data_IF_740299215552
#
_entry.id   IF_740299215552
#
_cell.length_a   1.000
_cell.length_b   1.000
_cell.length_c   1.000
_cell.angle_alpha   90.00
_cell.angle_beta   90.00
_cell.angle_gamma   90.00
#
_symmetry.space_group_name_H-M   'P 1'
#
loop_
_entity.id
_entity.type
_entity.pdbx_description
1 polymer ?
#
# COMPACT_ATOMS: atom_id res chain seq x y z
N UNK A 1 41.43 12.49 13.53
CA UNK A 1 39.33 12.16 13.80
C UNK A 1 38.71 11.93 12.04
N UNK A 2 38.62 10.92 12.07
CA UNK A 2 37.85 10.89 10.42
C UNK A 2 36.55 10.89 10.72
N UNK A 3 36.36 11.96 10.08
CA UNK A 3 34.52 12.07 9.22
C UNK A 3 34.21 10.92 8.79
N UNK A 4 33.13 9.92 9.58
CA UNK A 4 32.57 8.95 8.70
C UNK A 4 31.21 9.70 8.76
N UNK A 5 31.25 10.20 6.92
CA UNK A 5 30.32 10.23 6.14
C UNK A 5 29.42 9.17 6.58
N UNK A 6 28.41 8.67 6.73
CA UNK A 6 27.46 7.34 6.39
C UNK A 6 26.98 7.88 5.31
N UNK A 7 27.01 7.00 4.54
CA UNK A 7 26.10 7.06 2.79
C UNK A 7 24.52 6.57 3.37
N UNK A 8 23.77 8.05 3.52
CA UNK A 8 22.76 7.41 3.58
C UNK A 8 21.99 6.42 2.89
N UNK A 9 21.92 5.33 3.39
CA UNK A 9 20.78 4.30 3.01
C UNK A 9 19.54 4.93 2.64
N UNK A 10 18.66 4.56 1.08
CA UNK A 10 17.68 5.05 0.97
C UNK A 10 17.58 3.75 0.39
N UNK A 11 16.94 3.04 1.47
CA UNK A 11 16.11 1.61 1.18
C UNK A 11 14.84 1.60 0.74
N UNK A 12 14.73 1.75 -0.22
CA UNK A 12 13.50 1.64 -1.00
C UNK A 12 13.55 -0.16 -1.84
N UNK A 13 12.50 -0.05 -1.50
CA UNK A 13 12.22 -1.81 -1.87
C UNK A 13 10.93 -2.01 -2.90
N UNK A 14 11.44 -2.68 -4.02
CA UNK A 14 10.54 -2.73 -5.17
C UNK A 14 9.87 -4.52 -4.95
N UNK A 15 8.45 -4.17 -4.44
CA UNK A 15 7.53 -5.75 -3.93
C UNK A 15 6.88 -6.05 -5.54
N UNK A 16 7.04 -7.35 -5.76
CA UNK A 16 5.84 -7.83 -6.70
C UNK A 16 5.20 -8.48 -6.41
N UNK A 17 4.07 -8.75 -5.91
CA UNK A 17 2.74 -8.58 -5.34
C UNK A 17 2.14 -9.48 -6.38
N UNK A 18 2.06 -10.84 -6.62
CA UNK A 18 1.41 -11.96 -7.26
C UNK A 18 0.16 -12.27 -6.13
N UNK A 19 -0.88 -11.41 -6.78
CA UNK A 19 -2.70 -12.12 -5.96
C UNK A 19 -2.83 -13.39 -6.26
N UNK A 20 -2.58 -14.43 -6.46
CA UNK A 20 -2.28 -15.86 -6.47
C UNK A 20 -1.77 -16.23 -5.43
N UNK A 21 -0.52 -15.99 -5.28
CA UNK A 21 0.30 -16.57 -4.71
C UNK A 21 0.57 -15.93 -3.39
N UNK A 22 0.49 -14.76 -3.11
CA UNK A 22 0.43 -13.91 -2.28
C UNK A 22 -1.02 -13.15 -1.69
N UNK A 23 -0.85 -14.06 -0.16
CA UNK A 23 -2.88 -14.28 0.70
C UNK A 23 -2.10 -13.63 1.89
N UNK A 24 -2.86 -13.76 2.79
CA UNK A 24 -2.59 -13.23 4.33
C UNK A 24 -1.96 -14.45 4.62
N UNK A 25 -1.90 -16.30 4.77
CA UNK A 25 -1.04 -17.10 5.07
C UNK A 25 0.04 -17.07 4.32
N UNK A 26 0.74 -16.23 3.10
CA UNK A 26 1.80 -15.89 2.30
C UNK A 26 2.26 -14.60 1.66
N UNK A 27 2.40 -13.85 2.47
CA UNK A 27 2.64 -12.55 2.54
C UNK A 27 3.81 -12.49 1.62
N UNK A 28 4.28 -11.06 0.91
CA UNK A 28 5.80 -10.76 0.72
C UNK A 28 6.55 -10.36 1.71
N UNK A 29 7.57 -10.86 2.14
CA UNK A 29 7.97 -10.26 3.60
C UNK A 29 9.03 -9.26 2.96
N UNK A 30 9.35 -8.25 4.02
CA UNK A 30 10.55 -7.40 3.89
C UNK A 30 11.02 -6.97 5.36
N UNK A 31 12.28 -7.21 5.48
CA UNK A 31 12.69 -6.90 6.33
C UNK A 31 12.72 -5.18 6.76
N UNK A 32 12.16 -4.39 7.50
CA UNK A 32 12.23 -3.03 8.03
C UNK A 32 13.00 -2.64 8.89
N UNK A 33 14.20 -1.84 9.21
CA UNK A 33 13.93 -1.01 10.56
C UNK A 33 12.45 -0.19 11.23
N UNK A 34 13.03 -0.47 12.25
CA UNK A 34 11.55 1.28 13.53
C UNK A 34 12.01 2.22 12.69
N UNK A 35 10.47 2.86 11.68
CA UNK A 35 10.93 3.99 11.57
C UNK A 35 8.97 3.96 10.64
N UNK A 36 9.12 4.72 9.59
CA UNK A 36 8.17 5.40 9.02
C UNK A 36 8.16 5.14 7.54
N UNK A 37 7.57 4.26 6.68
CA UNK A 37 7.22 4.33 5.63
C UNK A 37 6.57 4.75 4.89
N UNK A 38 6.41 4.77 3.20
CA UNK A 38 5.20 4.93 2.24
C UNK A 38 5.63 4.05 1.48
N UNK A 39 3.77 3.54 1.22
CA UNK A 39 3.98 2.60 -0.01
C UNK A 39 3.26 3.19 -0.82
N UNK A 40 4.01 3.31 -2.21
CA UNK A 40 3.46 3.69 -3.68
C UNK A 40 3.50 3.06 -4.76
N UNK A 41 2.09 2.73 -4.88
CA UNK A 41 1.89 1.76 -6.45
C UNK A 41 2.74 2.34 -7.54
N UNK A 42 3.64 1.46 -8.03
CA UNK A 42 4.82 1.86 -9.21
C UNK A 42 4.09 0.97 -10.01
N UNK A 43 4.00 1.62 -11.29
CA UNK A 43 4.07 0.95 -12.69
C UNK A 43 4.75 0.39 -14.29
N UNK A 44 4.17 0.63 -15.07
CA UNK A 44 5.02 0.29 -16.36
C UNK A 44 5.81 1.62 -16.54
N UNK A 45 5.20 2.59 -16.65
CA UNK A 45 5.74 3.96 -16.97
C UNK A 45 6.90 4.10 -15.91
N UNK A 46 7.09 3.96 -14.34
CA UNK A 46 8.29 3.97 -14.28
C UNK A 46 9.39 2.97 -14.34
N UNK A 47 9.24 1.86 -15.51
CA UNK A 47 9.87 1.05 -16.28
C UNK A 47 10.12 -0.46 -15.69
N UNK A 48 8.67 -0.39 -14.87
CA UNK A 48 8.45 -1.99 -14.41
C UNK A 48 7.66 -3.25 -15.33
N UNK A 49 7.99 -3.88 -14.88
CA UNK A 49 7.28 -4.90 -15.93
C UNK A 49 5.87 -5.42 -15.76
N UNK A 50 5.00 -4.95 -14.70
CA UNK A 50 3.78 -5.37 -14.30
C UNK A 50 3.80 -3.50 -13.86
N UNK A 51 2.35 -3.12 -13.67
CA UNK A 51 1.28 -2.32 -13.02
C UNK A 51 1.02 -1.86 -11.57
N UNK A 52 1.34 -0.76 -10.89
CA UNK A 52 1.18 -1.15 -9.89
C UNK A 52 -0.20 -1.58 -9.26
N UNK A 53 -1.09 -1.30 -10.34
CA UNK A 53 -2.88 -1.88 -9.96
C UNK A 53 -3.44 -2.94 -10.88
N UNK A 54 -4.07 -3.39 -10.24
CA UNK A 54 -4.77 -4.73 -10.75
C UNK A 54 -6.00 -4.63 -11.64
N UNK A 55 -6.43 -5.08 -12.11
CA UNK A 55 -7.92 -4.75 -12.72
C UNK A 55 -8.70 -5.72 -11.94
N UNK A 56 -9.89 -5.06 -11.80
CA UNK A 56 -11.01 -5.45 -10.67
C UNK A 56 -12.26 -5.89 -12.27
N UNK A 57 -12.08 -7.56 -12.50
CA UNK A 57 -13.05 -7.73 -13.47
C UNK A 57 -12.04 -8.87 -14.67
N UNK A 58 -12.94 -9.37 -15.05
CA UNK A 58 -12.16 -10.08 -16.75
C UNK A 58 -12.11 -8.86 -17.45
N UNK A 59 -12.92 -8.16 -17.79
CA UNK A 59 -13.19 -6.99 -18.71
C UNK A 59 -13.43 -5.59 -18.25
N UNK A 60 -13.00 -4.46 -18.53
CA UNK A 60 -12.92 -2.86 -17.86
C UNK A 60 -14.51 -2.13 -18.29
N UNK A 61 -15.43 -1.83 -17.71
CA UNK A 61 -16.24 -1.37 -17.80
C UNK A 61 -16.44 0.02 -17.80
N UNK A 62 -15.39 0.61 -16.93
CA UNK A 62 -15.25 2.22 -16.60
C UNK A 62 -14.48 3.05 -17.89
N UNK A 63 -15.71 3.70 -17.94
CA UNK A 63 -14.76 4.45 -19.45
C UNK A 63 -14.35 5.88 -18.90
N UNK A 64 -14.46 6.47 -18.00
CA UNK A 64 -14.35 7.77 -17.49
C UNK A 64 -12.99 7.89 -16.76
N UNK A 65 -12.02 8.65 -17.08
CA UNK A 65 -10.30 8.69 -16.97
C UNK A 65 -10.82 9.53 -15.46
N UNK A 66 -11.68 9.88 -14.86
CA UNK A 66 -11.71 10.29 -13.37
C UNK A 66 -12.32 9.31 -12.67
N UNK A 67 -12.71 8.04 -13.25
CA UNK A 67 -12.98 6.82 -12.41
C UNK A 67 -14.18 6.96 -12.28
N UNK A 68 -14.80 5.41 -12.05
CA UNK A 68 -16.34 5.24 -11.59
C UNK A 68 -16.01 4.76 -10.28
N UNK A 69 -17.50 4.63 -9.65
CA UNK A 69 -17.57 4.67 -8.48
C UNK A 69 -17.89 3.18 -8.33
N UNK A 70 -17.06 2.13 -7.19
CA UNK A 70 -16.98 0.73 -6.94
C UNK A 70 -18.36 0.78 -6.40
N UNK A 71 -19.34 -0.42 -6.71
CA UNK A 71 -20.84 -0.46 -6.58
C UNK A 71 -21.09 -1.90 -5.80
N UNK A 72 -21.40 -2.48 -4.70
CA UNK A 72 -22.24 -3.70 -4.53
C UNK A 72 -23.65 -3.87 -4.55
N UNK A 73 -24.38 -4.90 -5.74
CA UNK A 73 -23.28 -5.52 -6.12
C UNK A 73 -22.13 -4.73 -7.75
N UNK A 74 -21.34 -5.31 -8.22
CA UNK A 74 -20.33 -4.59 -8.65
C UNK A 74 -21.48 -4.56 -10.23
N UNK A 75 -20.91 -3.12 -10.72
CA UNK A 75 -21.76 -2.68 -11.62
C UNK A 75 -20.77 -1.98 -12.84
N UNK A 76 -19.67 -1.48 -12.09
CA UNK A 76 -18.42 -0.89 -12.74
C UNK A 76 -17.28 -1.87 -12.62
N UNK A 77 -16.35 -2.01 -13.89
CA UNK A 77 -15.14 -3.02 -13.41
C UNK A 77 -14.06 -2.07 -14.13
N UNK A 78 -12.60 -2.52 -13.62
CA UNK A 78 -11.79 -1.53 -14.02
C UNK A 78 -10.36 -1.53 -13.39
N UNK A 79 -9.49 -0.73 -13.26
CA UNK A 79 -8.02 -0.46 -12.53
C UNK A 79 -8.29 -0.48 -10.87
N UNK A 80 -8.12 -0.79 -9.90
CA UNK A 80 -7.71 -0.74 -8.85
C UNK A 80 -6.90 -1.40 -7.91
N UNK A 81 -6.37 -0.55 -6.96
CA UNK A 81 -5.45 -0.40 -6.01
C UNK A 81 -6.16 -0.85 -4.51
N UNK A 82 -5.75 -2.07 -4.59
CA UNK A 82 -6.03 -2.69 -3.26
C UNK A 82 -4.88 -3.74 -2.84
N UNK A 83 -4.73 -3.14 -1.48
CA UNK A 83 -3.47 -4.05 -0.89
C UNK A 83 -3.74 -4.17 1.05
N UNK A 84 -3.23 -5.41 1.33
CA UNK A 84 -2.84 -5.61 2.51
C UNK A 84 -1.46 -5.21 3.07
N UNK A 85 -1.15 -4.40 3.83
CA UNK A 85 0.39 -4.44 4.87
C UNK A 85 0.18 -5.04 6.13
N UNK A 86 1.07 -6.42 6.78
CA UNK A 86 1.08 -7.06 7.51
C UNK A 86 2.57 -6.81 8.87
N UNK A 87 2.08 -6.47 9.74
CA UNK A 87 3.38 -6.58 10.61
C UNK A 87 3.06 -6.17 12.57
N UNK A 88 3.42 -6.70 12.90
CA UNK A 88 3.05 -7.17 14.58
C UNK A 88 3.36 -5.83 15.20
N UNK A 89 4.48 -5.20 14.55
CA UNK A 89 5.04 -3.34 14.99
C UNK A 89 3.82 -2.36 14.34
N UNK A 90 2.91 -2.58 13.71
CA UNK A 90 2.43 -1.42 12.97
C UNK A 90 1.64 -0.75 14.59
N UNK A 91 2.24 0.56 14.12
CA UNK A 91 1.52 1.44 15.29
C UNK A 91 0.61 2.67 14.74
N UNK A 92 1.08 3.05 13.44
CA UNK A 92 0.63 4.26 12.92
C UNK A 92 0.17 3.94 11.65
N UNK A 93 -1.36 4.37 10.89
CA UNK A 93 -1.22 3.87 9.44
C UNK A 93 -2.15 5.53 8.93
N UNK A 94 -1.59 6.07 7.81
CA UNK A 94 -1.91 6.98 7.26
C UNK A 94 -2.36 6.72 5.79
N UNK A 95 -3.29 7.15 5.30
CA UNK A 95 -3.70 7.21 3.44
C UNK A 95 -4.43 8.32 3.39
N UNK A 96 -3.87 8.88 2.55
CA UNK A 96 -4.10 10.79 1.84
C UNK A 96 -3.79 11.49 2.35
N UNK A 97 -2.63 11.34 4.09
CA UNK A 97 -2.13 12.17 5.15
C UNK A 97 -3.24 11.96 6.18
N UNK A 98 -4.74 11.24 6.18
CA UNK A 98 -5.82 10.91 7.52
C UNK A 98 -5.40 9.93 7.95
N UNK A 99 -5.31 9.60 9.33
CA UNK A 99 -4.67 8.40 10.02
C UNK A 99 -5.85 7.63 9.81
N UNK A 100 -5.59 6.43 9.69
CA UNK A 100 -6.31 5.49 9.84
C UNK A 100 -6.78 5.18 11.92
N UNK A 101 -8.29 4.90 11.90
CA UNK A 101 -8.61 4.91 13.63
C UNK A 101 -8.61 3.02 13.24
N UNK A 102 -7.87 2.37 14.14
CA UNK A 102 -8.27 1.40 14.19
C UNK A 102 -9.80 0.51 14.57
N UNK A 103 -9.84 -0.88 13.74
CA UNK A 103 -11.57 -1.32 14.26
C UNK A 103 -11.37 -2.53 14.72
N UNK A 104 -12.59 -2.64 15.13
CA UNK A 104 -12.83 -4.26 16.12
C UNK A 104 -12.96 -5.52 15.61
N UNK A 105 -13.66 -4.96 13.96
CA UNK A 105 -13.98 -6.31 13.09
C UNK A 105 -13.93 -5.80 11.99
N UNK A 106 -13.18 -6.15 10.82
CA UNK A 106 -13.27 -6.44 9.09
C UNK A 106 -14.59 -6.20 8.69
N UNK A 107 -15.12 -4.89 7.86
CA UNK A 107 -16.11 -4.56 6.93
C UNK A 107 -16.76 -5.80 6.51
N UNK A 108 -17.71 -6.45 6.50
CA UNK A 108 -18.69 -7.70 6.16
C UNK A 108 -19.75 -7.54 5.29
N UNK A 109 -20.22 -6.12 5.42
CA UNK A 109 -21.34 -5.66 4.72
C UNK A 109 -20.73 -4.67 2.94
N UNK A 110 -21.39 -4.76 1.98
CA UNK A 110 -21.99 -4.07 0.89
C UNK A 110 -21.67 -2.76 1.05
N UNK A 111 -21.24 -2.30 2.41
CA UNK A 111 -21.37 -0.47 2.54
C UNK A 111 -19.86 -0.03 2.41
N UNK A 112 -18.70 -1.06 2.58
CA UNK A 112 -17.16 -0.76 2.44
C UNK A 112 -16.64 -0.74 0.86
N UNK A 113 -16.95 -0.02 0.21
CA UNK A 113 -17.12 0.13 -1.16
C UNK A 113 -15.41 0.57 -1.22
N UNK A 114 -14.96 1.68 -0.23
CA UNK A 114 -13.95 2.30 0.15
C UNK A 114 -13.42 2.02 1.65
N UNK A 115 -12.36 1.10 1.42
CA UNK A 115 -11.99 0.73 2.76
C UNK A 115 -10.67 0.56 2.92
N UNK A 116 -10.82 1.43 3.50
CA UNK A 116 -9.43 1.45 4.56
C UNK A 116 -9.34 1.56 5.72
N UNK A 117 -8.56 0.84 6.78
CA UNK A 117 -9.00 0.25 7.94
C UNK A 117 -7.67 -0.61 8.44
N UNK A 118 -7.15 0.01 9.80
CA UNK A 118 -6.40 -0.63 10.78
C UNK A 118 -6.87 -1.79 11.85
N UNK A 119 -6.82 -3.04 11.33
CA UNK A 119 -7.11 -3.85 12.19
C UNK A 119 -6.68 -4.26 13.50
N UNK A 120 -7.49 -4.48 15.19
CA UNK A 120 -7.35 -4.48 16.42
C UNK A 120 -6.49 -2.87 17.18
N UNK A 121 -7.73 -2.91 17.71
CA UNK A 121 -7.22 -1.09 18.57
C UNK A 121 -6.56 -1.78 19.36
N UNK A 122 -6.26 -2.85 20.00
CA UNK A 122 -4.97 -2.93 21.06
C UNK A 122 -4.20 -3.22 20.80
N UNK A 123 -3.87 -4.19 19.40
CA UNK A 123 -2.44 -4.56 19.22
C UNK A 123 -2.64 -3.88 16.73
N UNK A 124 -2.54 -3.29 17.10
CA UNK A 124 -2.38 -3.10 15.19
C UNK A 124 -1.66 -3.83 14.49
N UNK A 125 -2.10 -4.86 13.73
CA UNK A 125 -1.21 -5.56 12.86
C UNK A 125 -1.33 -5.95 11.44
N UNK A 126 -2.64 -5.55 11.05
CA UNK A 126 -2.66 -5.13 9.38
C UNK A 126 -3.65 -3.86 9.16
N UNK A 127 -3.10 -3.46 8.24
CA UNK A 127 -4.04 -1.93 7.49
C UNK A 127 -4.07 -2.77 6.20
N UNK A 128 -5.15 -2.38 5.55
CA UNK A 128 -6.01 -2.63 4.25
C UNK A 128 -6.44 -1.08 3.27
N UNK A 129 -5.82 -1.05 2.34
CA UNK A 129 -6.11 0.06 1.79
C UNK A 129 -7.02 -0.32 0.49
N UNK A 130 -8.12 -0.36 0.00
CA UNK A 130 -8.85 -0.90 -1.21
C UNK A 130 -9.43 1.09 -1.76
N UNK A 131 -9.73 1.72 -2.62
CA UNK A 131 -9.77 2.48 -3.37
C UNK A 131 -11.40 2.67 -3.71
N UNK A 132 -12.27 3.91 -3.64
CA UNK A 132 -13.57 3.93 -3.97
C UNK A 132 -13.91 3.60 -5.32
N UNK A 133 -12.75 3.92 -6.15
CA UNK A 133 -12.61 4.04 -7.61
C UNK A 133 -12.18 3.24 -8.60
N UNK A 134 -13.01 3.16 -9.40
CA UNK A 134 -12.22 1.90 -10.52
C UNK A 134 -11.66 2.72 -11.78
N UNK A 135 -11.22 2.30 -12.75
CA UNK A 135 -10.36 3.22 -14.03
C UNK A 135 -10.33 2.59 -14.94
N UNK A 136 -10.35 3.28 -15.88
CA UNK A 136 -10.62 2.67 -17.38
C UNK A 136 -9.13 2.14 -17.93
N UNK A 137 -7.85 2.77 -17.10
CA UNK A 137 -6.25 1.93 -17.53
C UNK A 137 -5.76 2.53 -16.60
N UNK A 138 -4.56 1.45 -16.22
CA UNK A 138 -3.56 1.42 -15.11
C UNK A 138 -3.28 2.75 -14.77
N UNK A 139 -2.96 3.57 -16.28
CA UNK A 139 -2.01 4.84 -16.39
C UNK A 139 -2.94 5.93 -15.30
N UNK A 140 -4.52 5.99 -15.62
CA UNK A 140 -5.42 6.61 -14.92
C UNK A 140 -5.38 6.46 -13.53
N UNK A 141 -5.35 4.97 -13.36
CA UNK A 141 -5.45 4.60 -11.90
C UNK A 141 -4.67 5.05 -10.69
N UNK A 142 -2.59 4.92 -11.27
CA UNK A 142 -1.63 5.41 -10.97
C UNK A 142 -1.87 7.08 -10.80
N UNK A 143 -2.18 7.64 -11.84
CA UNK A 143 -2.65 9.27 -11.74
C UNK A 143 -3.17 9.52 -10.41
N UNK A 144 -4.32 8.62 -9.96
CA UNK A 144 -5.24 9.02 -8.60
C UNK A 144 -4.62 8.00 -7.54
N UNK A 145 -3.37 7.27 -7.63
CA UNK A 145 -3.01 6.86 -6.57
C UNK A 145 -2.29 7.63 -5.26
N UNK A 146 -3.38 7.27 -3.92
CA UNK A 146 -3.17 7.64 -3.02
C UNK A 146 -2.10 7.18 -2.52
N UNK A 147 -0.21 7.63 -1.56
CA UNK A 147 0.13 6.46 -1.07
C UNK A 147 -0.12 6.44 0.69
N UNK A 148 -0.10 5.66 0.92
CA UNK A 148 -0.29 5.01 2.55
C UNK A 148 1.21 5.45 3.10
N UNK A 149 1.22 5.83 4.40
CA UNK A 149 2.23 5.72 5.34
C UNK A 149 1.97 4.90 6.32
N UNK A 150 2.75 3.94 7.17
CA UNK A 150 2.48 3.09 7.47
C UNK A 150 4.42 3.52 8.93
N UNK A 151 3.84 3.24 10.26
CA UNK A 151 5.02 3.12 11.02
C UNK A 151 4.77 1.98 11.73
N UNK A 152 6.35 1.47 11.62
CA UNK A 152 6.86 0.16 12.59
C UNK A 152 7.65 0.83 13.85
N UNK A 153 7.18 0.37 14.91
CA UNK A 153 7.79 0.34 16.46
C UNK A 153 8.93 -0.27 16.87
N UNK A 154 9.31 -1.76 16.25
CA UNK A 154 10.83 -2.10 16.10
C UNK A 154 10.94 -3.11 14.71
N UNK A 155 12.13 -2.90 14.36
CA UNK A 155 12.89 -3.42 12.99
C UNK A 155 12.14 -5.50 13.67
N UNK A 156 11.71 -5.60 12.24
CA UNK A 156 11.11 -6.91 11.80
C UNK A 156 10.59 -7.11 10.84
N UNK A 157 10.26 -8.21 10.51
CA UNK A 157 9.70 -8.51 8.76
C UNK A 157 8.03 -7.98 8.55
N UNK A 158 7.64 -7.23 7.77
CA UNK A 158 6.88 -6.57 7.35
C UNK A 158 6.32 -7.31 5.87
N UNK A 159 4.91 -7.90 5.71
CA UNK A 159 4.35 -8.31 4.92
C UNK A 159 3.44 -7.59 4.21
N UNK A 160 3.75 -7.51 2.54
CA UNK A 160 2.70 -7.11 1.38
C UNK A 160 1.97 -8.04 0.84
N UNK A 161 0.39 -8.36 0.65
CA UNK A 161 -0.25 -8.67 -0.59
C UNK A 161 -1.28 -8.42 -0.59
N UNK A 162 -1.81 -9.15 -1.87
CA UNK A 162 -3.50 -8.70 -2.26
C UNK A 162 -4.50 -9.40 -1.57
N UNK A 163 -5.66 -8.52 -1.34
CA UNK A 163 -6.49 -9.72 0.08
C UNK A 163 -7.54 -10.12 -1.30
N UNK A 164 -7.46 -9.61 -2.51
CA UNK A 164 -8.62 -9.78 -3.22
C UNK A 164 -7.87 -11.28 -4.25
N UNK A 165 -9.00 -12.47 -3.67
CA UNK A 165 -9.16 -13.80 -4.69
C UNK A 165 -9.79 -13.43 -6.02
N UNK A 166 -9.25 -13.27 -6.78
CA UNK A 166 -9.55 -13.27 -7.88
C UNK A 166 -10.36 -14.46 -9.17
N UNK A 167 -10.98 -14.20 -9.68
CA UNK A 167 -11.21 -15.42 -10.81
C UNK A 167 -10.09 -15.61 -12.39
N UNK A 168 -9.77 -16.42 -12.57
CA UNK A 168 -8.72 -17.70 -12.96
C UNK A 168 -7.84 -16.62 -14.06
N UNK A 169 -8.53 -15.55 -14.69
CA UNK A 169 -8.44 -14.59 -16.21
C UNK A 169 -7.41 -13.94 -16.42
N UNK A 170 -6.59 -12.60 -15.79
CA UNK A 170 -6.03 -12.14 -15.93
C UNK A 170 -4.69 -11.69 -15.48
N UNK A 171 -3.55 -10.99 -16.24
CA UNK A 171 -2.18 -11.61 -15.39
C UNK A 171 -2.14 -10.30 -13.91
N UNK A 172 -1.67 -10.89 -12.86
CA UNK A 172 -2.38 -11.00 -10.94
C UNK A 172 -1.15 -10.31 -10.48
N UNK A 173 -0.19 -10.01 -11.07
CA UNK A 173 1.01 -8.84 -10.59
C UNK A 173 1.05 -7.55 -10.45
N UNK A 174 1.13 -6.92 -9.61
CA UNK A 174 1.15 -5.64 -9.36
C UNK A 174 2.58 -5.49 -8.32
N UNK A 175 3.17 -3.62 -8.66
CA UNK A 175 4.45 -3.29 -8.25
C UNK A 175 3.88 -2.68 -7.00
N UNK A 176 4.39 -2.84 -5.76
CA UNK A 176 4.51 -1.70 -4.88
C UNK A 176 5.71 -1.23 -4.60
N UNK A 177 5.85 0.04 -4.32
CA UNK A 177 7.16 0.63 -3.42
C UNK A 177 7.13 1.05 -2.31
N UNK A 178 7.86 0.54 -1.61
CA UNK A 178 7.78 0.85 -0.37
C UNK A 178 9.15 1.78 0.23
N UNK A 179 9.21 2.64 0.62
CA UNK A 179 10.54 3.56 0.93
C UNK A 179 10.29 4.52 2.05
N UNK A 180 11.68 4.13 2.62
CA UNK A 180 12.08 5.18 4.11
C UNK A 180 11.39 6.53 4.33
N UNK A 181 10.52 6.79 5.11
CA UNK A 181 10.58 8.40 5.57
C UNK A 181 11.76 8.95 6.00
N UNK A 182 12.61 9.79 5.90
CA UNK A 182 13.41 10.70 6.72
C UNK A 182 12.90 11.34 7.36
N UNK A 183 12.91 11.27 8.85
CA UNK A 183 12.84 12.51 9.43
C UNK A 183 14.37 13.78 8.96
N UNK A 184 14.04 14.62 9.01
CA UNK A 184 14.98 16.34 8.80
C UNK A 184 15.86 15.82 10.07
N UNK A 185 17.32 15.60 9.91
CA UNK A 185 18.38 15.05 11.13
C UNK A 185 18.44 16.34 11.77
N UNK A 186 17.85 16.85 13.32
CA UNK A 186 17.83 17.36 14.09
C UNK A 186 19.53 17.84 14.06
N UNK A 187 20.42 17.61 13.34
CA UNK A 187 22.19 17.57 13.64
C UNK A 187 22.27 19.16 14.30
N UNK A 188 23.01 18.93 15.78
CA UNK A 188 22.63 20.01 16.62
C UNK A 188 23.11 21.70 16.12
N UNK A 189 22.77 22.37 16.34
CA UNK A 189 23.21 23.96 16.25
C UNK A 189 23.17 23.64 18.28
N UNK A 190 23.80 23.02 18.97
CA UNK A 190 24.15 23.64 19.98
C UNK A 190 25.01 24.86 19.76
N UNK A 191 24.77 26.05 20.79
CA UNK A 191 25.52 27.56 20.77
C UNK A 191 26.83 26.98 21.40
N UNK A 192 27.67 27.47 21.06
CA UNK A 192 29.18 27.63 21.94
C UNK A 192 29.16 29.35 21.65
N UNK A 193 29.08 29.75 23.43
CA UNK A 193 29.20 31.47 23.35
C UNK A 193 30.37 32.12 22.76
#
# INVERSE_FOLDING_TARGET
>A
MFAFSSPALADTFLIDVDAIQNDTDHPIEVFLEAGSYTVTPVGVTAGRVYDGWQPWGDDTSCETPDGCEQTVPTTETGWKNAYDVISDALTEVRVNGAPLTPIEAEPTDAAGIQDYWLADPAAPHRYHVDDALVFPTAADAIATAEPSVFTVSASGLVGLFDPRRHHERQPRRHIAEITAIREPSTTGCSRSA
#
